data_IF_746567380362
#
_entry.id   IF_746567380362
#
_cell.length_a   1.000
_cell.length_b   1.000
_cell.length_c   1.000
_cell.angle_alpha   90.00
_cell.angle_beta   90.00
_cell.angle_gamma   90.00
#
_symmetry.space_group_name_H-M   'P 1'
#
loop_
_entity.id
_entity.type
_entity.pdbx_description
1 polymer ?
#
# COMPACT_ATOMS: atom_id res chain seq x y z
N UNK A 1 -8.54 29.57 26.77
CA UNK A 1 -8.51 28.27 27.32
C UNK A 1 -7.74 27.35 26.25
N UNK A 2 -6.77 26.51 26.67
CA UNK A 2 -5.96 25.42 26.15
C UNK A 2 -7.19 24.36 25.96
N UNK A 3 -7.40 23.94 24.70
CA UNK A 3 -7.42 22.36 24.44
C UNK A 3 -6.40 21.33 24.65
N UNK A 4 -6.40 20.97 25.60
CA UNK A 4 -5.54 19.75 26.03
C UNK A 4 -5.18 18.61 24.95
N UNK A 5 -4.03 17.78 24.93
CA UNK A 5 -3.79 17.03 23.91
C UNK A 5 -5.06 15.75 23.67
N UNK A 6 -5.74 15.76 25.50
CA UNK A 6 -6.75 14.98 25.91
C UNK A 6 -8.11 15.34 25.46
N UNK A 7 -8.24 16.73 25.28
CA UNK A 7 -9.62 17.27 24.07
C UNK A 7 -9.23 17.23 22.95
N UNK A 8 -8.10 16.78 22.46
CA UNK A 8 -7.83 16.20 20.92
C UNK A 8 -8.60 15.05 20.64
N UNK A 9 -7.88 13.97 21.05
CA UNK A 9 -7.88 12.90 21.11
C UNK A 9 -9.46 12.40 21.11
N UNK A 10 -10.29 13.02 22.19
CA UNK A 10 -11.56 12.84 22.60
C UNK A 10 -12.86 13.09 21.13
N UNK A 11 -11.88 14.28 20.25
CA UNK A 11 -12.79 14.70 19.20
C UNK A 11 -12.08 13.75 18.08
N UNK A 12 -11.32 13.78 18.09
CA UNK A 12 -10.57 12.89 16.85
C UNK A 12 -11.50 11.22 16.89
N UNK A 13 -11.50 10.48 17.80
CA UNK A 13 -12.11 9.09 18.40
C UNK A 13 -13.51 9.53 17.99
N UNK A 14 -14.23 10.75 18.43
CA UNK A 14 -15.64 10.91 17.69
C UNK A 14 -15.72 11.15 16.26
N UNK A 15 -14.65 11.66 15.84
CA UNK A 15 -14.59 12.01 14.09
C UNK A 15 -14.26 11.05 13.16
N UNK A 16 -13.73 9.62 14.09
CA UNK A 16 -13.46 8.51 13.50
C UNK A 16 -14.42 7.37 13.58
N UNK A 17 -15.32 7.91 14.90
CA UNK A 17 -16.74 6.91 14.51
C UNK A 17 -17.51 7.49 13.53
N UNK A 18 -17.79 8.73 13.45
CA UNK A 18 -18.41 9.18 12.04
C UNK A 18 -18.02 9.07 10.64
N UNK A 19 -16.86 9.38 10.71
CA UNK A 19 -16.18 9.27 9.13
C UNK A 19 -15.64 7.70 9.02
N UNK A 20 -15.12 6.88 9.80
CA UNK A 20 -14.44 5.81 9.60
C UNK A 20 -12.99 5.75 9.87
N UNK A 21 -12.00 4.88 9.86
CA UNK A 21 -10.50 5.05 10.06
C UNK A 21 -10.12 4.92 8.27
N UNK A 22 -11.21 4.30 7.85
CA UNK A 22 -10.75 3.59 6.21
C UNK A 22 -11.05 5.25 4.95
N UNK A 23 -11.75 6.28 5.82
CA UNK A 23 -11.85 7.39 5.22
C UNK A 23 -11.08 8.10 5.23
N UNK A 24 -10.53 8.40 6.50
CA UNK A 24 -9.25 9.25 6.94
C UNK A 24 -8.34 9.17 5.57
N UNK A 25 -7.64 7.80 5.30
CA UNK A 25 -6.50 7.77 4.33
C UNK A 25 -6.49 8.35 2.99
N UNK A 26 -8.13 8.27 2.60
CA UNK A 26 -8.66 8.53 1.19
C UNK A 26 -8.98 10.22 1.30
N UNK A 27 -9.04 11.42 2.20
CA UNK A 27 -9.55 12.57 2.36
C UNK A 27 -8.10 13.11 2.39
N UNK A 28 -7.12 12.43 3.35
CA UNK A 28 -6.01 13.15 3.69
C UNK A 28 -4.82 12.89 1.90
N UNK A 29 -5.30 11.85 1.51
CA UNK A 29 -4.67 11.89 0.20
C UNK A 29 -4.67 13.16 -1.11
N UNK A 30 -6.22 13.03 -0.75
CA UNK A 30 -7.27 14.23 -1.33
C UNK A 30 -6.24 15.60 -1.00
N UNK A 31 -6.70 16.23 0.04
CA UNK A 31 -5.91 17.08 0.83
C UNK A 31 -4.48 16.84 0.57
N UNK A 32 -4.01 16.23 0.88
CA UNK A 32 -2.26 16.29 0.83
C UNK A 32 -1.97 16.56 -0.23
N UNK A 33 -2.40 16.27 -1.34
CA UNK A 33 -2.43 16.89 -3.07
C UNK A 33 -2.33 18.03 -3.44
N UNK A 34 -3.86 18.92 -2.84
CA UNK A 34 -3.62 20.00 -2.51
C UNK A 34 -3.37 20.82 -1.86
N UNK A 35 -2.93 20.51 -0.98
CA UNK A 35 -1.67 20.94 0.15
C UNK A 35 -0.40 20.96 -0.69
N UNK A 36 -0.12 20.04 -1.21
CA UNK A 36 1.36 19.78 -1.96
C UNK A 36 1.45 20.82 -3.11
N UNK A 37 0.64 21.27 -3.86
CA UNK A 37 0.73 21.70 -4.98
C UNK A 37 0.35 23.06 -4.66
N UNK A 38 -0.39 23.68 -3.45
CA UNK A 38 0.07 24.87 -2.55
C UNK A 38 0.91 25.32 -2.19
N UNK A 39 1.93 24.33 -1.92
CA UNK A 39 3.05 24.75 -0.91
C UNK A 39 4.40 24.92 -2.04
N UNK A 40 4.01 24.00 -2.94
CA UNK A 40 4.89 24.04 -4.54
C UNK A 40 4.65 25.53 -5.17
N UNK A 41 3.25 26.24 -4.96
CA UNK A 41 2.97 27.93 -5.51
C UNK A 41 3.58 28.33 -4.84
N UNK A 42 3.35 28.40 -3.28
CA UNK A 42 3.91 29.38 -2.32
C UNK A 42 5.58 29.09 -1.95
N UNK A 43 5.86 28.24 -1.88
CA UNK A 43 7.64 28.01 -2.09
C UNK A 43 8.14 28.39 -3.47
N UNK A 44 8.15 29.35 -3.66
CA UNK A 44 9.07 29.77 -5.71
C UNK A 44 10.40 29.83 -4.85
N UNK A 45 11.13 28.89 -5.93
CA UNK A 45 12.34 28.75 -6.39
C UNK A 45 12.95 29.05 -5.42
N UNK A 46 13.93 27.56 -4.69
CA UNK A 46 15.26 27.54 -4.47
C UNK A 46 15.18 26.05 -3.88
N UNK A 47 15.88 25.83 -5.06
CA UNK A 47 16.41 23.73 -5.28
C UNK A 47 15.58 23.01 -6.10
N UNK A 48 15.86 22.63 -7.54
CA UNK A 48 15.49 22.04 -8.57
C UNK A 48 17.04 20.97 -8.31
N UNK A 49 16.32 19.33 -8.11
CA UNK A 49 17.21 18.47 -9.15
C UNK A 49 16.61 17.44 -8.10
N UNK A 50 16.53 16.38 -8.56
CA UNK A 50 15.90 15.75 -9.59
C UNK A 50 14.15 15.05 -9.71
N UNK A 51 13.92 15.02 -10.41
CA UNK A 51 13.63 13.88 -11.82
C UNK A 51 12.83 14.21 -12.72
N UNK A 52 12.95 14.26 -13.94
CA UNK A 52 12.32 14.10 -15.64
C UNK A 52 12.73 13.12 -15.64
N UNK A 53 11.90 12.21 -16.40
CA UNK A 53 10.81 12.43 -17.42
C UNK A 53 10.19 11.28 -17.24
N UNK A 54 8.93 11.45 -17.43
CA UNK A 54 7.56 10.84 -18.58
C UNK A 54 6.26 11.37 -18.26
N UNK A 55 6.19 12.19 -19.25
CA UNK A 55 4.61 12.79 -19.18
C UNK A 55 3.68 11.84 -19.67
N UNK A 56 2.58 12.05 -20.04
CA UNK A 56 1.23 11.40 -20.65
C UNK A 56 1.19 9.95 -21.07
N UNK A 57 0.45 9.04 -20.01
CA UNK A 57 -0.79 8.17 -20.29
C UNK A 57 -1.11 7.30 -21.25
N UNK A 58 -1.38 5.86 -20.99
CA UNK A 58 -2.57 6.20 -20.39
C UNK A 58 -2.22 5.15 -18.91
N UNK A 59 -1.74 5.22 -17.81
CA UNK A 59 -2.05 5.09 -16.32
C UNK A 59 -2.26 3.36 -15.86
N UNK A 60 -0.61 2.97 -15.96
CA UNK A 60 0.07 2.16 -14.97
C UNK A 60 0.67 3.38 -14.02
N UNK A 61 1.63 3.15 -12.99
CA UNK A 61 1.70 1.87 -12.30
C UNK A 61 2.21 2.56 -10.49
N UNK A 62 2.14 1.62 -9.65
CA UNK A 62 2.98 0.48 -8.82
C UNK A 62 4.28 1.17 -8.90
N UNK A 63 5.16 0.58 -7.94
CA UNK A 63 5.36 0.81 -6.65
C UNK A 63 6.57 0.98 -5.96
N UNK A 64 7.02 1.79 -4.86
CA UNK A 64 7.83 1.35 -4.09
C UNK A 64 9.33 2.00 -4.45
N UNK A 65 10.39 1.70 -3.44
CA UNK A 65 10.39 1.36 -1.54
C UNK A 65 11.77 2.50 -1.58
N UNK A 66 11.84 2.25 0.14
CA UNK A 66 11.63 1.63 0.78
C UNK A 66 12.23 2.54 2.84
N UNK A 67 11.91 2.75 3.19
CA UNK A 67 12.53 1.71 5.04
C UNK A 67 11.58 2.15 5.69
N UNK A 68 10.87 1.22 6.18
CA UNK A 68 11.05 -0.04 7.29
C UNK A 68 11.21 0.32 8.84
N UNK A 69 11.28 -1.00 9.53
CA UNK A 69 10.44 -1.60 9.59
C UNK A 69 9.61 -2.39 11.08
N UNK A 70 8.79 -3.05 10.85
CA UNK A 70 8.30 -3.83 12.24
C UNK A 70 7.81 -4.95 11.66
N UNK A 71 8.30 -5.93 10.91
CA UNK A 71 7.82 -7.51 10.81
C UNK A 71 7.04 -7.78 11.61
N UNK A 72 6.30 -8.86 11.79
CA UNK A 72 6.79 -10.54 11.38
C UNK A 72 5.67 -11.21 10.79
N UNK A 73 5.78 -12.30 9.85
CA UNK A 73 5.12 -13.15 9.39
C UNK A 73 4.21 -13.38 8.02
N UNK A 74 5.14 -13.58 6.89
CA UNK A 74 4.65 -14.49 6.79
C UNK A 74 5.35 -14.86 5.25
N UNK A 75 6.31 -16.15 5.41
CA UNK A 75 7.24 -16.40 4.17
C UNK A 75 6.00 -17.52 3.45
N UNK A 76 5.15 -17.02 3.30
CA UNK A 76 4.25 -17.38 2.26
C UNK A 76 4.16 -17.68 0.69
N UNK A 77 5.03 -18.71 -0.11
CA UNK A 77 5.26 -19.01 -1.03
C UNK A 77 4.48 -17.81 -2.32
N UNK A 78 5.08 -17.89 -3.86
CA UNK A 78 4.57 -16.84 -4.42
C UNK A 78 3.87 -18.51 -6.00
N UNK A 79 2.86 -18.28 -6.31
CA UNK A 79 2.56 -18.92 -7.34
C UNK A 79 2.16 -17.94 -8.32
N UNK A 80 2.54 -18.27 -9.74
CA UNK A 80 2.35 -17.98 -11.20
C UNK A 80 0.98 -18.51 -11.25
N UNK A 81 -0.08 -17.62 -12.49
CA UNK A 81 -1.01 -18.27 -12.80
C UNK A 81 -0.99 -18.84 -14.37
N UNK A 82 -1.13 -19.76 -14.66
CA UNK A 82 -0.33 -20.66 -15.97
C UNK A 82 -1.48 -19.98 -17.08
N UNK A 83 -2.48 -19.61 -16.71
CA UNK A 83 -3.72 -18.81 -17.85
C UNK A 83 -3.17 -17.23 -17.95
N UNK A 84 -2.39 -16.75 -17.64
CA UNK A 84 -2.00 -15.49 -17.53
C UNK A 84 -0.80 -14.96 -16.71
N UNK A 85 0.42 -15.10 -16.38
CA UNK A 85 1.32 -14.91 -15.97
C UNK A 85 1.20 -14.36 -14.27
N UNK A 86 -0.14 -14.03 -14.11
CA UNK A 86 0.11 -13.19 -12.92
C UNK A 86 0.29 -14.20 -11.79
N UNK A 87 1.48 -13.06 -10.79
CA UNK A 87 1.83 -13.49 -9.50
C UNK A 87 0.79 -13.32 -8.17
N UNK A 88 1.27 -15.13 -7.60
CA UNK A 88 -0.31 -14.60 -6.59
C UNK A 88 0.02 -15.60 -5.42
N UNK A 89 -0.11 -15.13 -4.28
CA UNK A 89 0.13 -16.02 -3.25
C UNK A 89 -0.33 -16.90 -2.92
N UNK A 90 0.14 -18.21 -2.19
CA UNK A 90 0.37 -19.59 -2.62
C UNK A 90 -1.44 -20.35 -1.96
N UNK A 91 -1.78 -19.55 -0.98
CA UNK A 91 -3.71 -19.68 -0.49
C UNK A 91 -4.29 -19.10 -1.45
N UNK A 92 -3.98 -18.35 -2.77
CA UNK A 92 -5.31 -17.88 -3.78
C UNK A 92 -5.28 -19.18 -4.21
N UNK A 93 -6.68 -19.76 -3.93
CA UNK A 93 -7.71 -20.81 -4.90
C UNK A 93 -7.64 -20.65 -6.30
N UNK A 94 -7.98 -19.06 -6.75
CA UNK A 94 -8.11 -18.71 -8.19
C UNK A 94 -7.43 -17.23 -8.29
N UNK A 95 -7.22 -16.87 -9.73
CA UNK A 95 -6.00 -15.83 -10.04
C UNK A 95 -6.86 -14.69 -10.31
N UNK A 96 -5.90 -13.46 -9.35
CA UNK A 96 -6.60 -12.36 -9.24
C UNK A 96 -6.69 -11.51 -10.17
N UNK A 97 -6.31 -12.03 -11.36
CA UNK A 97 -6.58 -11.31 -13.07
C UNK A 97 -6.68 -11.74 -14.05
N UNK A 98 -7.41 -13.11 -13.66
CA UNK A 98 -8.22 -13.94 -14.90
C UNK A 98 -8.84 -14.54 -14.08
N UNK A 99 -9.52 -15.25 -12.77
CA UNK A 99 -10.40 -16.23 -12.52
C UNK A 99 -9.97 -17.41 -12.62
N UNK A 100 -9.15 -17.39 -13.49
CA UNK A 100 -8.56 -19.36 -13.24
C UNK A 100 -8.09 -20.08 -12.14
N UNK A 101 -8.88 -20.94 -11.31
CA UNK A 101 -8.65 -21.61 -10.70
C UNK A 101 -7.07 -22.17 -10.48
N UNK A 102 -6.15 -21.77 -9.16
CA UNK A 102 -4.84 -22.23 -9.12
C UNK A 102 -4.97 -23.44 -8.61
N UNK A 103 -4.38 -23.98 -9.25
CA UNK A 103 -3.27 -25.56 -8.16
C UNK A 103 -2.63 -25.71 -7.04
N UNK A 104 -2.83 -25.36 -6.02
CA UNK A 104 -1.77 -25.00 -5.26
C UNK A 104 -0.91 -26.51 -5.21
N UNK A 105 0.44 -25.60 -5.36
CA UNK A 105 1.83 -26.61 -4.93
C UNK A 105 1.55 -26.98 -3.41
N UNK A 106 1.02 -28.34 -3.47
CA UNK A 106 1.24 -29.05 -2.08
C UNK A 106 2.35 -28.95 -1.59
N UNK A 107 2.40 -28.96 -0.43
CA UNK A 107 3.96 -28.48 0.21
C UNK A 107 4.70 -29.90 -0.06
N UNK A 108 5.91 -29.62 -0.51
CA UNK A 108 7.12 -30.46 -1.00
C UNK A 108 7.78 -30.74 0.64
N UNK A 109 7.23 -31.93 1.03
CA UNK A 109 7.33 -32.78 1.81
C UNK A 109 8.92 -32.22 2.56
N UNK A 110 8.70 -32.29 3.97
CA UNK A 110 9.77 -31.71 4.73
C UNK A 110 10.89 -33.11 4.96
N UNK A 111 11.73 -33.12 3.93
CA UNK A 111 12.55 -34.41 3.78
C UNK A 111 13.73 -34.13 3.90
N UNK A 112 14.25 -34.01 5.77
CA UNK A 112 15.65 -34.31 6.44
C UNK A 112 15.62 -34.58 7.81
N UNK A 113 15.39 -35.98 7.79
CA UNK A 113 15.35 -36.58 9.28
C UNK A 113 16.83 -36.51 9.80
N UNK A 114 17.39 -35.89 10.35
CA UNK A 114 18.70 -36.29 11.00
C UNK A 114 18.05 -37.45 12.13
N UNK A 115 18.63 -38.52 11.27
CA UNK A 115 19.67 -39.88 12.27
C UNK A 115 20.24 -40.61 10.81
#
# INVERSE_FOLDING_TARGET
>A
MNLGPMEVIVILIVALLIFGPKNLPKLGKALGKTVKNVREGMSGDDDKKKDEEKATETEAHLEEASSEEASTASEAGVVFCPKCGAKNPADAAFCSKCGAKLTKPEAAETADTEE
#
